data_IF_441008377857
#
_entry.id   IF_441008377857
#
_cell.length_a   1.000
_cell.length_b   1.000
_cell.length_c   1.000
_cell.angle_alpha   90.00
_cell.angle_beta   90.00
_cell.angle_gamma   90.00
#
_symmetry.space_group_name_H-M   'P 1'
#
loop_
_entity.id
_entity.type
_entity.pdbx_description
1 polymer ?
#
# COMPACT_ATOMS: atom_id res chain seq x y z
N UNK A 1 -0.44 -59.25 0.58
CA UNK A 1 -0.37 -59.23 -0.82
C UNK A 1 -1.72 -58.35 -1.34
N UNK A 2 -1.69 -57.40 -1.27
CA UNK A 2 -3.23 -56.48 -0.96
C UNK A 2 -3.06 -55.29 -3.39
N UNK A 3 -3.79 -55.65 -3.63
CA UNK A 3 -4.45 -55.25 -4.55
C UNK A 3 -4.14 -54.03 -5.46
N UNK A 4 -4.73 -53.02 -6.22
CA UNK A 4 -4.51 -51.81 -6.84
C UNK A 4 -5.57 -51.48 -7.00
N UNK A 5 -6.02 -50.13 -7.11
CA UNK A 5 -7.37 -49.64 -7.57
C UNK A 5 -7.17 -47.60 -6.98
N UNK A 6 -6.65 -47.38 -8.45
CA UNK A 6 -7.32 -46.10 -8.65
C UNK A 6 -8.03 -45.31 -7.44
N UNK A 7 -7.29 -43.61 -6.95
CA UNK A 7 -7.88 -42.21 -7.79
C UNK A 7 -9.66 -41.93 -7.39
N UNK A 8 -9.07 -40.29 -6.65
CA UNK A 8 -9.86 -39.27 -6.65
C UNK A 8 -10.71 -38.81 -5.40
N UNK A 9 -11.12 -37.84 -5.52
CA UNK A 9 -10.93 -36.13 -5.24
C UNK A 9 -11.93 -35.55 -4.22
N UNK A 10 -11.70 -34.33 -3.51
CA UNK A 10 -12.01 -33.25 -3.27
C UNK A 10 -12.24 -32.70 -1.77
N UNK A 11 -11.45 -31.54 -1.93
CA UNK A 11 -10.95 -30.19 -2.78
C UNK A 11 -10.91 -29.40 -1.89
N UNK A 12 -10.17 -28.68 -2.42
CA UNK A 12 -9.27 -27.17 -2.24
C UNK A 12 -10.02 -26.43 -2.77
N UNK A 13 -10.47 -25.26 -1.93
CA UNK A 13 -11.57 -24.68 -2.83
C UNK A 13 -10.87 -23.08 -3.54
N UNK A 14 -9.54 -22.96 -3.75
CA UNK A 14 -9.91 -21.54 -3.91
C UNK A 14 -8.49 -21.03 -5.30
N UNK A 15 -8.93 -22.29 -6.22
CA UNK A 15 -8.35 -21.91 -6.92
C UNK A 15 -8.84 -22.06 -8.40
N UNK A 16 -9.19 -20.93 -8.61
CA UNK A 16 -9.87 -20.52 -10.32
C UNK A 16 -10.79 -19.14 -10.32
N UNK A 17 -10.41 -18.34 -10.52
CA UNK A 17 -10.57 -17.03 -10.80
C UNK A 17 -9.99 -16.09 -12.09
N UNK A 18 -9.18 -16.41 -12.83
CA UNK A 18 -8.95 -15.38 -14.25
C UNK A 18 -8.54 -16.29 -15.60
N UNK A 19 -9.40 -16.06 -16.48
CA UNK A 19 -9.12 -16.91 -17.81
C UNK A 19 -7.67 -16.07 -18.53
N UNK A 20 -6.62 -16.37 -19.28
CA UNK A 20 -5.88 -16.23 -19.81
C UNK A 20 -5.48 -14.99 -21.01
N UNK A 21 -5.02 -14.30 -21.33
CA UNK A 21 -4.89 -13.65 -22.40
C UNK A 21 -5.58 -12.22 -22.40
N UNK A 22 -5.03 -11.18 -22.46
CA UNK A 22 -5.02 -9.52 -23.11
C UNK A 22 -4.29 -8.72 -22.43
N UNK A 23 -2.95 -8.39 -23.10
CA UNK A 23 -2.95 -6.76 -23.16
C UNK A 23 -2.40 -6.52 -21.74
N UNK A 24 -0.78 -6.74 -21.30
CA UNK A 24 -0.17 -6.37 -19.72
C UNK A 24 -0.64 -4.77 -19.20
N UNK A 25 -1.12 -3.67 -19.96
CA UNK A 25 -1.58 -2.46 -20.01
C UNK A 25 -2.90 -1.93 -19.29
N UNK A 26 -3.74 -3.14 -19.56
CA UNK A 26 -5.21 -2.86 -19.38
C UNK A 26 -5.75 -3.47 -17.60
N UNK A 27 -4.50 -4.35 -17.05
CA UNK A 27 -4.92 -4.95 -16.02
C UNK A 27 -4.40 -4.20 -14.44
N UNK A 28 -4.28 -2.89 -14.40
CA UNK A 28 -3.75 -1.93 -13.57
C UNK A 28 -4.54 -0.71 -13.33
N UNK A 29 -5.78 -0.88 -13.74
CA UNK A 29 -6.97 0.43 -13.48
C UNK A 29 -7.92 -0.17 -13.57
N UNK A 30 -8.27 -1.87 -13.42
CA UNK A 30 -10.02 -2.10 -13.24
C UNK A 30 -10.33 -2.93 -12.04
N UNK A 31 -10.99 -2.62 -10.76
CA UNK A 31 -11.72 -3.43 -10.19
C UNK A 31 -13.20 -3.07 -11.15
N UNK A 32 -13.69 -4.08 -12.22
CA UNK A 32 -14.65 -3.89 -11.95
C UNK A 32 -15.62 -4.70 -11.26
N UNK A 33 -16.59 -4.11 -10.89
CA UNK A 33 -18.03 -4.19 -10.22
C UNK A 33 -19.44 -3.80 -11.08
N UNK A 34 -19.74 -4.72 -11.48
CA UNK A 34 -20.86 -4.56 -12.29
C UNK A 34 -21.78 -4.08 -11.72
N UNK A 35 -22.63 -3.03 -11.88
CA UNK A 35 -24.19 -2.45 -11.33
C UNK A 35 -25.10 -2.65 -12.46
N UNK A 36 -26.04 -3.12 -11.82
CA UNK A 36 -27.47 -2.65 -12.92
C UNK A 36 -28.10 -1.57 -12.77
N UNK A 37 -28.96 -1.38 -13.91
CA UNK A 37 -29.83 -0.01 -13.76
C UNK A 37 -30.67 -0.19 -13.45
N UNK A 38 -31.21 1.17 -12.54
CA UNK A 38 -32.09 0.93 -11.80
C UNK A 38 -33.43 1.93 -12.52
N UNK A 39 -34.45 0.90 -11.96
CA UNK A 39 -35.77 2.03 -12.68
C UNK A 39 -36.63 2.25 -11.02
N UNK A 40 -36.86 3.63 -10.81
CA UNK A 40 -37.87 4.26 -10.13
C UNK A 40 -38.26 4.03 -8.35
N UNK A 41 -38.02 5.19 -8.17
CA UNK A 41 -38.47 5.80 -6.37
C UNK A 41 -37.52 5.81 -4.57
N UNK A 42 -37.13 6.93 -4.69
CA UNK A 42 -36.66 7.35 -3.03
C UNK A 42 -37.33 6.70 -1.88
N UNK A 43 -36.97 6.03 -0.77
CA UNK A 43 -35.65 6.93 0.30
C UNK A 43 -34.64 6.55 0.33
N UNK A 44 -33.65 5.72 -0.38
CA UNK A 44 -32.60 5.40 -0.35
C UNK A 44 -31.48 6.15 -0.19
N UNK A 45 -31.35 7.16 -0.64
CA UNK A 45 -30.41 8.48 -1.02
C UNK A 45 -30.40 9.14 0.35
N UNK A 46 -30.79 9.42 1.31
CA UNK A 46 -30.56 9.95 2.30
C UNK A 46 -29.87 9.19 3.54
N UNK A 47 -30.13 8.04 3.42
CA UNK A 47 -29.29 7.09 4.42
C UNK A 47 -27.91 6.41 4.35
N UNK A 48 -27.86 6.46 2.74
CA UNK A 48 -26.55 5.78 2.24
C UNK A 48 -25.59 7.20 2.26
N UNK A 49 -25.93 8.90 2.49
CA UNK A 49 -25.15 9.69 2.66
C UNK A 49 -24.51 9.79 3.89
N UNK A 50 -25.66 9.61 5.00
CA UNK A 50 -25.63 9.74 6.84
C UNK A 50 -24.43 8.40 6.86
N UNK A 51 -24.92 7.14 6.25
CA UNK A 51 -24.00 6.14 6.48
C UNK A 51 -22.44 6.07 6.15
N UNK A 52 -22.21 6.75 4.87
CA UNK A 52 -21.30 7.26 4.46
C UNK A 52 -20.29 8.31 5.04
N UNK A 53 -20.93 9.16 6.02
CA UNK A 53 -20.53 10.24 6.78
C UNK A 53 -20.24 9.37 7.74
N UNK A 54 -21.09 8.98 8.30
CA UNK A 54 -20.90 8.01 9.94
C UNK A 54 -19.06 6.94 9.48
N UNK A 55 -19.14 6.44 8.43
CA UNK A 55 -17.59 5.59 8.01
C UNK A 55 -16.69 6.62 8.51
N UNK A 56 -16.87 7.83 7.49
CA UNK A 56 -15.65 8.52 7.40
C UNK A 56 -15.29 9.42 8.81
N UNK A 57 -16.01 9.66 9.78
CA UNK A 57 -15.89 10.26 10.64
C UNK A 57 -15.56 9.35 12.13
N UNK A 58 -15.80 7.96 11.70
CA UNK A 58 -14.75 6.90 12.52
C UNK A 58 -13.59 6.73 12.00
N UNK A 59 -13.47 6.51 10.83
CA UNK A 59 -12.00 6.07 10.09
C UNK A 59 -11.27 7.56 10.64
N UNK A 60 -11.48 9.28 10.77
CA UNK A 60 -10.71 9.97 11.35
C UNK A 60 -10.36 9.99 12.75
N UNK A 61 -11.48 9.58 13.42
CA UNK A 61 -11.42 9.51 14.68
C UNK A 61 -10.27 7.66 15.32
N UNK A 62 -10.66 6.83 14.55
CA UNK A 62 -9.77 6.51 14.54
C UNK A 62 -8.03 6.17 14.49
N UNK A 63 -8.00 6.87 13.06
CA UNK A 63 -6.79 7.61 12.92
C UNK A 63 -5.92 8.33 13.91
N UNK A 64 -6.60 9.52 14.60
CA UNK A 64 -6.22 10.47 15.93
C UNK A 64 -6.30 9.54 16.98
N UNK A 65 -6.97 8.42 17.54
CA UNK A 65 -6.82 7.43 18.45
C UNK A 65 -5.35 6.60 18.53
N UNK A 66 -5.17 6.21 17.29
CA UNK A 66 -4.58 5.25 16.82
C UNK A 66 -2.99 5.92 16.83
N UNK A 67 -2.94 6.88 16.16
CA UNK A 67 -1.24 8.22 16.08
C UNK A 67 -1.07 8.60 17.49
N UNK A 68 -2.43 8.62 18.46
CA UNK A 68 -2.07 9.51 20.01
C UNK A 68 -1.56 8.16 20.69
N UNK A 69 -2.18 7.39 21.28
CA UNK A 69 -2.21 5.87 21.84
C UNK A 69 -1.52 4.73 21.05
N UNK A 70 -1.43 4.94 20.10
CA UNK A 70 -0.72 3.09 19.49
C UNK A 70 -2.00 2.42 19.30
N UNK A 71 -1.84 1.50 18.45
CA UNK A 71 -2.72 0.31 17.96
C UNK A 71 -3.26 -0.75 19.31
N UNK A 72 -2.57 -1.38 20.27
CA UNK A 72 -2.59 -1.94 21.16
C UNK A 72 -3.66 -0.99 22.59
N UNK A 73 -3.03 0.52 23.09
CA UNK A 73 -4.05 0.86 24.14
C UNK A 73 -5.36 1.64 23.64
N UNK A 74 -5.61 2.02 22.18
CA UNK A 74 -6.29 2.63 21.58
C UNK A 74 -7.82 1.71 21.71
N UNK A 75 -8.79 2.27 22.68
CA UNK A 75 -9.88 1.79 22.92
C UNK A 75 -11.31 2.26 21.83
N UNK A 76 -12.10 0.81 21.65
CA UNK A 76 -13.71 1.29 20.91
C UNK A 76 -14.05 2.57 21.26
N UNK A 77 -14.28 2.62 22.64
CA UNK A 77 -14.86 3.89 23.07
C UNK A 77 -14.27 5.17 23.00
N UNK A 78 -12.86 5.14 22.60
CA UNK A 78 -12.41 6.39 22.73
C UNK A 78 -12.76 6.87 21.11
N UNK A 79 -12.67 6.12 20.29
CA UNK A 79 -12.91 6.29 18.79
C UNK A 79 -14.38 6.85 18.59
N UNK A 80 -14.98 5.99 19.42
CA UNK A 80 -16.54 6.48 18.85
C UNK A 80 -17.48 7.35 19.69
N UNK A 81 -16.56 8.27 20.98
CA UNK A 81 -16.67 8.80 21.35
C UNK A 81 -16.03 10.71 20.46
N UNK A 82 -15.07 10.20 20.04
CA UNK A 82 -14.21 11.30 19.33
C UNK A 82 -15.11 11.05 17.98
N UNK A 83 -15.74 10.43 17.32
CA UNK A 83 -16.72 10.50 16.36
C UNK A 83 -17.84 11.14 16.41
N UNK A 84 -18.31 11.38 17.61
CA UNK A 84 -19.60 11.58 17.81
C UNK A 84 -20.67 10.34 16.92
N UNK A 85 -20.39 9.01 17.47
CA UNK A 85 -20.74 7.29 17.26
C UNK A 85 -21.33 6.61 18.44
N UNK A 86 -22.55 5.97 17.65
CA UNK A 86 -22.26 4.78 19.12
C UNK A 86 -21.11 4.02 18.34
N UNK A 87 -21.20 3.15 19.39
CA UNK A 87 -20.24 1.42 19.59
C UNK A 87 -21.05 0.82 18.59
N UNK A 88 -22.41 0.69 18.29
CA UNK A 88 -23.42 -0.15 17.19
C UNK A 88 -23.30 0.80 16.13
N UNK A 89 -22.67 1.76 15.89
CA UNK A 89 -22.51 2.17 14.26
C UNK A 89 -21.11 1.82 14.33
N UNK A 90 -20.40 1.45 14.98
CA UNK A 90 -19.22 1.08 14.33
C UNK A 90 -19.30 -0.16 14.03
N UNK A 91 -19.47 -1.18 14.81
CA UNK A 91 -19.86 -2.66 14.45
C UNK A 91 -21.08 -2.69 13.75
N UNK A 92 -20.96 -2.07 13.40
CA UNK A 92 -21.94 -2.01 11.49
C UNK A 92 -21.06 -1.68 10.35
N UNK A 93 -20.30 -0.75 10.88
CA UNK A 93 -19.30 -0.68 9.55
C UNK A 93 -18.01 -1.34 10.11
N UNK A 94 -17.72 -1.73 10.54
CA UNK A 94 -16.25 -2.61 10.57
C UNK A 94 -16.46 -3.08 11.81
N UNK A 95 -15.72 -4.24 11.66
CA UNK A 95 -15.18 -5.38 12.44
C UNK A 95 -14.33 -5.24 13.64
N UNK A 96 -14.72 -3.98 14.34
CA UNK A 96 -13.27 -3.44 15.61
C UNK A 96 -12.51 -3.01 14.70
N UNK A 97 -11.51 -2.39 15.94
CA UNK A 97 -10.50 -1.70 15.68
C UNK A 97 -9.76 -2.11 14.64
N UNK A 98 -9.37 -3.44 14.48
CA UNK A 98 -8.43 -4.00 13.63
C UNK A 98 -8.78 -3.77 12.00
N UNK A 99 -10.16 -3.71 12.05
CA UNK A 99 -10.49 -3.61 10.34
C UNK A 99 -10.78 -2.47 10.33
N UNK A 100 -10.70 -1.03 11.19
CA UNK A 100 -10.42 0.30 11.08
C UNK A 100 -8.74 0.83 10.55
N UNK A 101 -8.24 0.00 11.70
CA UNK A 101 -6.63 -0.22 11.13
C UNK A 101 -6.09 -0.30 10.04
N UNK A 102 -6.46 -1.75 9.51
CA UNK A 102 -6.53 -2.54 8.07
C UNK A 102 -6.77 -1.37 7.32
N UNK A 103 -8.21 -0.64 7.58
CA UNK A 103 -8.97 0.24 6.31
C UNK A 103 -7.67 1.58 6.17
N UNK A 104 -7.26 1.72 7.23
CA UNK A 104 -6.57 3.18 7.32
C UNK A 104 -5.00 2.50 6.59
N UNK A 105 -4.65 1.82 6.61
CA UNK A 105 -3.65 0.93 5.98
C UNK A 105 -3.44 0.89 4.80
N UNK A 106 -4.61 0.39 4.09
CA UNK A 106 -5.34 0.30 2.74
C UNK A 106 -5.46 1.79 2.25
N UNK A 107 -6.12 2.74 3.03
CA UNK A 107 -6.15 3.87 2.49
C UNK A 107 -4.76 4.89 1.78
N UNK A 108 -3.62 4.95 3.15
CA UNK A 108 -2.54 5.04 2.93
C UNK A 108 -1.53 4.47 1.68
N UNK A 109 -1.64 3.57 1.79
CA UNK A 109 -0.87 2.68 0.57
C UNK A 109 -1.43 3.23 -0.62
N UNK A 110 -2.86 3.68 -1.04
CA UNK A 110 -3.09 3.92 -2.27
C UNK A 110 -2.87 5.29 -2.15
N UNK A 111 -2.76 5.38 -1.47
CA UNK A 111 -1.96 7.76 -1.74
C UNK A 111 -0.81 7.37 -1.98
N UNK A 112 0.12 6.69 -1.09
CA UNK A 112 1.32 6.56 -1.74
C UNK A 112 1.61 5.94 -2.91
N UNK A 113 1.12 5.12 -3.18
CA UNK A 113 0.71 4.14 -4.45
C UNK A 113 0.41 5.54 -6.08
N UNK A 114 -0.32 6.32 -5.37
CA UNK A 114 -0.80 7.41 -6.30
C UNK A 114 0.27 8.29 -5.92
N UNK A 115 0.79 8.83 -5.53
CA UNK A 115 2.17 9.60 -5.14
C UNK A 115 3.37 9.71 -6.26
N UNK A 116 3.26 7.79 -6.19
CA UNK A 116 4.47 7.65 -7.08
C UNK A 116 4.35 7.01 -8.62
N UNK A 117 3.55 6.99 -8.54
CA UNK A 117 2.74 6.80 -10.00
C UNK A 117 2.55 8.12 -10.94
N UNK A 118 2.12 8.66 -10.33
CA UNK A 118 2.04 10.49 -10.76
C UNK A 118 3.44 11.00 -10.85
N UNK A 119 4.46 10.84 -9.85
CA UNK A 119 5.86 11.48 -9.85
C UNK A 119 6.33 10.96 -11.26
N UNK A 120 6.44 8.92 -11.35
CA UNK A 120 7.16 8.40 -12.20
C UNK A 120 6.34 8.97 -14.23
N UNK A 121 5.06 8.85 -14.20
CA UNK A 121 4.10 10.16 -15.26
C UNK A 121 4.86 10.87 -15.70
N UNK A 122 4.95 11.92 -14.17
CA UNK A 122 5.12 13.68 -14.56
C UNK A 122 6.86 13.15 -15.59
N UNK A 123 7.73 12.96 -15.38
CA UNK A 123 9.20 12.49 -15.81
C UNK A 123 8.83 11.94 -17.16
N UNK A 124 8.10 10.60 -17.45
CA UNK A 124 8.14 10.17 -18.35
C UNK A 124 7.52 11.07 -19.28
N UNK A 125 6.27 11.77 -19.12
CA UNK A 125 6.12 12.70 -19.85
C UNK A 125 7.01 13.69 -20.51
N UNK A 126 7.95 14.22 -19.56
CA UNK A 126 8.97 15.10 -19.70
C UNK A 126 10.00 14.55 -20.67
N UNK A 127 9.91 13.50 -21.43
CA UNK A 127 11.00 12.45 -21.89
C UNK A 127 12.17 12.00 -21.12
N UNK A 128 11.77 11.17 -19.95
CA UNK A 128 13.15 10.49 -19.32
C UNK A 128 12.78 9.36 -20.10
N UNK A 129 13.60 8.80 -20.64
CA UNK A 129 13.75 7.54 -20.93
C UNK A 129 14.70 6.50 -20.11
N UNK A 130 15.40 7.11 -18.98
CA UNK A 130 16.48 5.99 -17.99
C UNK A 130 15.60 5.79 -16.95
N UNK A 131 15.38 4.47 -16.61
CA UNK A 131 14.17 3.57 -15.91
C UNK A 131 14.97 3.66 -14.44
N UNK A 132 16.32 3.84 -14.71
CA UNK A 132 16.79 4.70 -13.15
C UNK A 132 16.05 6.37 -12.71
N UNK A 133 16.37 7.11 -13.62
CA UNK A 133 16.17 7.84 -12.84
C UNK A 133 14.40 8.02 -12.85
N UNK A 134 13.28 7.30 -13.59
CA UNK A 134 11.94 7.36 -13.23
C UNK A 134 11.74 6.06 -11.77
N UNK A 135 12.64 5.10 -11.86
CA UNK A 135 12.88 4.87 -9.89
C UNK A 135 13.08 5.46 -9.17
N UNK A 136 13.96 6.45 -9.27
CA UNK A 136 14.40 7.59 -8.35
C UNK A 136 12.99 8.91 -8.13
N UNK A 137 12.64 9.08 -9.06
CA UNK A 137 11.34 10.24 -9.05
C UNK A 137 10.13 9.17 -7.79
N UNK A 138 9.88 8.30 -8.75
CA UNK A 138 8.93 7.14 -7.80
C UNK A 138 9.62 7.12 -5.89
N UNK A 139 10.47 6.74 -6.32
CA UNK A 139 11.55 6.58 -4.70
C UNK A 139 11.20 8.06 -3.68
N UNK A 140 11.84 9.20 -4.50
CA UNK A 140 11.72 10.46 -3.41
C UNK A 140 10.13 10.67 -3.59
N UNK A 141 8.96 10.52 -4.37
CA UNK A 141 7.87 10.75 -4.22
C UNK A 141 7.68 9.98 -3.05
N UNK A 142 7.71 8.77 -2.80
CA UNK A 142 6.68 8.32 -1.24
C UNK A 142 8.05 8.24 -0.44
N UNK A 143 9.37 8.41 -0.46
CA UNK A 143 9.60 9.37 1.19
C UNK A 143 9.18 10.38 1.47
N UNK A 144 8.52 11.59 0.18
CA UNK A 144 8.59 12.81 0.84
C UNK A 144 6.64 12.28 1.39
N UNK A 145 5.98 11.34 1.05
CA UNK A 145 4.63 11.11 1.27
C UNK A 145 4.84 10.46 2.67
N UNK A 146 5.76 9.95 3.13
CA UNK A 146 5.97 9.27 3.87
C UNK A 146 6.68 10.30 5.29
N UNK A 147 6.99 11.19 5.58
CA UNK A 147 7.41 12.15 5.15
C UNK A 147 5.98 13.10 5.77
N UNK A 148 5.23 13.47 5.04
CA UNK A 148 4.55 14.32 5.03
C UNK A 148 2.85 13.86 5.96
N UNK A 149 3.16 12.31 6.12
CA UNK A 149 2.14 11.49 6.40
C UNK A 149 2.87 11.07 7.99
N UNK A 150 3.82 11.64 8.58
CA UNK A 150 4.62 11.07 9.27
C UNK A 150 4.22 10.12 10.27
N UNK A 151 3.46 10.43 11.23
CA UNK A 151 2.12 10.46 12.24
C UNK A 151 2.04 8.83 11.26
N UNK A 152 0.70 8.50 10.83
CA UNK A 152 0.34 7.50 9.86
C UNK A 152 1.44 6.94 9.20
N UNK A 153 2.45 7.17 8.95
CA UNK A 153 3.49 6.13 8.60
C UNK A 153 4.21 5.59 9.83
N UNK A 154 4.64 6.30 10.82
CA UNK A 154 5.16 5.46 12.13
C UNK A 154 4.28 4.75 12.71
N UNK A 155 2.51 4.53 12.76
CA UNK A 155 1.91 4.19 12.98
C UNK A 155 1.69 2.25 12.36
N UNK A 156 1.99 2.42 11.33
CA UNK A 156 2.22 1.64 10.54
C UNK A 156 3.77 0.40 10.63
N UNK A 157 4.71 1.13 10.73
CA UNK A 157 6.06 0.78 11.07
C UNK A 157 6.60 0.59 12.47
N UNK A 158 5.86 1.16 13.10
CA UNK A 158 6.33 0.68 14.65
C UNK A 158 6.04 -0.61 15.50
N UNK A 159 5.75 -1.38 14.50
CA UNK A 159 4.88 -2.47 14.88
C UNK A 159 3.98 -3.28 15.82
N UNK A 160 3.41 -1.81 16.43
CA UNK A 160 2.36 -1.68 16.73
C UNK A 160 1.15 -2.08 16.33
N UNK A 161 0.32 -2.67 15.77
CA UNK A 161 -0.50 -3.31 14.92
C UNK A 161 -1.30 -4.67 15.36
N UNK A 162 -2.36 -5.03 14.43
CA UNK A 162 -3.42 -6.30 14.55
C UNK A 162 -2.47 -7.07 14.65
N UNK A 163 -2.67 -8.33 15.38
CA UNK A 163 -2.19 -9.36 15.03
C UNK A 163 -1.69 -10.17 13.78
N UNK A 164 -0.97 -10.43 13.59
CA UNK A 164 -1.09 -11.52 12.03
C UNK A 164 -0.28 -9.52 11.26
N UNK A 165 -0.19 -8.57 11.54
CA UNK A 165 -0.38 -7.55 10.66
C UNK A 165 1.12 -7.20 10.01
N UNK A 166 2.15 -7.98 10.77
CA UNK A 166 3.76 -8.10 10.82
C UNK A 166 3.72 -9.17 9.53
N UNK A 167 3.23 -10.21 9.14
CA UNK A 167 3.11 -11.03 7.90
C UNK A 167 2.75 -10.22 6.99
N UNK A 168 1.53 -9.41 6.87
CA UNK A 168 1.18 -8.56 6.12
C UNK A 168 1.87 -7.78 5.06
N UNK A 169 2.90 -7.21 6.05
CA UNK A 169 3.53 -6.20 5.80
C UNK A 169 4.91 -6.70 5.13
N UNK A 170 5.41 -7.91 5.63
CA UNK A 170 6.56 -8.66 5.24
C UNK A 170 6.19 -9.33 3.84
N UNK A 171 5.05 -9.73 3.69
CA UNK A 171 4.48 -10.25 2.40
C UNK A 171 4.39 -8.98 1.50
N UNK A 172 3.90 -7.50 1.82
CA UNK A 172 3.75 -6.91 0.91
C UNK A 172 5.21 -6.28 0.53
N UNK A 173 6.05 -6.02 1.58
CA UNK A 173 7.77 -5.59 1.34
C UNK A 173 7.80 -6.92 -0.22
N UNK A 174 8.00 -8.24 0.28
CA UNK A 174 8.15 -9.13 -0.59
C UNK A 174 7.70 -8.88 -2.11
N UNK A 175 5.97 -8.38 -2.23
CA UNK A 175 5.49 -8.16 -3.06
C UNK A 175 6.15 -7.24 -4.12
N UNK A 176 6.43 -6.10 -3.22
CA UNK A 176 6.40 -4.83 -3.70
C UNK A 176 7.84 -5.22 -4.69
N UNK A 177 8.97 -5.81 -3.39
CA UNK A 177 10.23 -5.97 -4.44
C UNK A 177 10.23 -6.58 -6.06
N UNK A 178 9.44 -7.77 -5.60
CA UNK A 178 9.44 -8.91 -6.72
C UNK A 178 8.68 -7.87 -8.02
N UNK A 179 7.57 -6.71 -7.85
CA UNK A 179 6.84 -6.10 -8.81
C UNK A 179 7.88 -4.82 -9.41
N UNK A 180 8.44 -4.21 -8.38
CA UNK A 180 9.46 -3.05 -9.25
C UNK A 180 10.36 -4.36 -10.23
N UNK A 181 11.20 -5.47 -9.54
CA UNK A 181 11.69 -6.16 -10.94
C UNK A 181 11.17 -6.31 -11.30
N UNK A 182 10.23 -7.18 -12.00
CA UNK A 182 9.17 -7.28 -13.31
C UNK A 182 9.19 -5.48 -14.02
N UNK A 183 8.68 -5.09 -13.46
CA UNK A 183 8.21 -3.52 -14.00
C UNK A 183 9.97 -3.19 -14.98
N UNK A 184 10.94 -3.42 -14.44
CA UNK A 184 12.19 -3.04 -14.90
C UNK A 184 13.07 -3.89 -15.41
N UNK A 185 12.62 -5.49 -15.52
CA UNK A 185 12.97 -6.16 -16.68
C UNK A 185 12.24 -6.15 -17.79
N UNK A 186 12.96 -5.40 -19.06
CA UNK A 186 13.00 -5.21 -20.10
C UNK A 186 13.89 -6.11 -21.21
N UNK A 187 13.52 -6.59 -21.86
CA UNK A 187 14.48 -7.89 -22.89
C UNK A 187 15.55 -6.73 -24.19
N UNK A 188 15.35 -5.37 -23.31
CA UNK A 188 16.34 -4.55 -24.22
C UNK A 188 17.25 -3.09 -23.03
N UNK A 189 17.44 -3.46 -21.81
CA UNK A 189 18.05 -2.18 -21.00
C UNK A 189 17.60 -1.67 -19.60
N UNK A 190 16.19 -2.81 -19.47
CA UNK A 190 15.98 -2.42 -17.78
C UNK A 190 17.16 -2.73 -16.89
N UNK A 191 16.53 -2.93 -15.69
CA UNK A 191 17.19 -2.64 -14.50
C UNK A 191 17.05 -3.81 -14.14
N UNK A 192 18.60 -4.56 -13.31
CA UNK A 192 19.00 -5.74 -13.10
C UNK A 192 17.62 -6.23 -11.92
N UNK A 193 17.25 -7.52 -11.82
CA UNK A 193 16.39 -7.59 -10.56
C UNK A 193 16.76 -7.65 -9.08
N UNK A 194 18.41 -7.93 -9.19
CA UNK A 194 18.99 -8.06 -7.73
C UNK A 194 19.26 -6.70 -7.54
N UNK A 195 19.30 -5.61 -8.20
CA UNK A 195 19.37 -4.17 -8.45
C UNK A 195 18.50 -3.38 -7.58
N UNK A 196 17.56 -3.95 -8.07
CA UNK A 196 15.95 -3.02 -8.29
C UNK A 196 15.60 -3.86 -6.61
N UNK A 197 15.93 -5.24 -6.30
CA UNK A 197 15.71 -6.02 -4.84
C UNK A 197 16.68 -4.89 -4.03
N UNK A 198 18.03 -4.94 -3.87
CA UNK A 198 18.81 -3.70 -3.33
C UNK A 198 17.89 -2.39 -2.72
N UNK A 199 17.68 -1.42 -4.01
CA UNK A 199 17.15 -0.36 -4.19
C UNK A 199 15.94 -0.49 -3.39
N UNK A 200 14.95 -1.44 -3.37
CA UNK A 200 13.65 -1.48 -2.85
C UNK A 200 13.94 -1.48 -1.28
N UNK A 201 14.83 -2.23 -1.17
CA UNK A 201 15.16 -2.75 0.69
C UNK A 201 16.06 -1.68 1.07
N UNK A 202 17.26 -1.06 0.06
CA UNK A 202 17.15 0.41 1.12
C UNK A 202 16.15 1.27 1.12
N UNK A 203 15.20 1.58 0.55
CA UNK A 203 14.23 2.63 0.74
C UNK A 203 13.12 2.43 1.33
N UNK A 204 13.46 0.79 1.93
CA UNK A 204 12.41 0.53 3.12
C UNK A 204 13.18 1.18 4.42
N UNK A 205 14.19 0.53 4.49
CA UNK A 205 15.23 0.72 5.77
C UNK A 205 15.06 2.83 5.52
N UNK A 206 15.64 3.20 4.69
CA UNK A 206 15.64 5.14 4.86
C UNK A 206 14.10 5.11 5.34
N UNK A 207 13.09 4.68 4.69
CA UNK A 207 12.04 5.43 5.36
C UNK A 207 11.58 4.91 6.55
N UNK A 208 12.34 4.00 7.09
CA UNK A 208 11.82 3.22 8.34
C UNK A 208 12.54 4.09 9.56
N UNK A 209 13.94 4.27 9.39
CA UNK A 209 14.82 4.88 10.16
C UNK A 209 14.23 6.68 10.12
N UNK A 210 13.73 7.19 8.96
CA UNK A 210 13.35 8.65 8.51
C UNK A 210 12.03 9.07 9.15
N UNK A 211 11.20 8.08 9.00
CA UNK A 211 9.62 7.97 9.53
C UNK A 211 10.15 8.46 11.28
N UNK A 212 10.71 7.18 11.83
CA UNK A 212 11.37 7.60 13.12
C UNK A 212 11.74 8.21 14.06
N UNK A 213 12.93 8.72 13.26
CA UNK A 213 13.74 9.82 13.97
C UNK A 213 12.95 11.29 14.90
N UNK A 214 13.31 11.25 16.03
CA UNK A 214 12.40 12.69 16.48
C UNK A 214 12.34 13.87 15.92
N UNK A 215 13.56 14.56 14.89
CA UNK A 215 14.02 15.63 14.50
C UNK A 215 13.25 15.44 13.55
N UNK A 216 12.64 16.50 12.61
CA UNK A 216 11.92 16.67 11.21
C UNK A 216 13.26 16.80 10.08
N UNK A 217 13.47 17.64 10.26
CA UNK A 217 14.85 18.58 9.01
C UNK A 217 15.91 17.71 9.49
N UNK A 218 16.21 17.10 10.18
CA UNK A 218 17.43 16.21 10.20
C UNK A 218 16.96 14.60 9.40
N UNK A 219 15.82 14.55 9.86
CA UNK A 219 14.96 13.13 9.24
C UNK A 219 14.92 13.31 7.34
N UNK A 220 15.09 14.68 7.32
CA UNK A 220 14.63 15.08 5.59
C UNK A 220 16.15 15.29 5.18
N UNK A 221 17.05 15.76 5.73
CA UNK A 221 18.29 15.75 5.48
C UNK A 221 19.16 14.53 5.05
N UNK A 222 18.84 13.30 6.36
CA UNK A 222 19.25 11.65 6.26
C UNK A 222 18.36 11.14 4.60
N UNK A 223 17.18 11.53 4.50
CA UNK A 223 16.20 11.33 3.56
C UNK A 223 16.91 11.93 2.13
N UNK A 224 17.88 12.55 2.04
CA UNK A 224 18.13 13.25 0.93
C UNK A 224 19.16 12.96 0.46
N UNK A 225 20.20 12.74 1.76
CA UNK A 225 21.67 12.21 1.63
C UNK A 225 21.64 10.65 0.71
N UNK A 226 20.66 10.01 1.98
CA UNK A 226 20.13 8.61 1.09
C UNK A 226 19.77 8.60 -0.19
N UNK A 227 18.74 8.99 -0.42
CA UNK A 227 18.73 9.61 -1.85
C UNK A 227 19.65 10.07 -2.92
N UNK A 228 20.29 10.74 -2.38
CA UNK A 228 21.85 10.99 -3.60
C UNK A 228 22.36 9.81 -3.34
N UNK A 229 22.94 9.09 -2.31
CA UNK A 229 23.65 8.16 -2.67
C UNK A 229 23.00 6.87 -3.36
N UNK A 230 21.76 6.52 -3.11
CA UNK A 230 20.93 5.38 -4.69
C UNK A 230 21.17 6.38 -5.87
N UNK A 231 20.83 7.81 -5.90
CA UNK A 231 21.62 8.30 -7.54
C UNK A 231 22.77 8.08 -7.99
N UNK A 232 23.82 7.31 -7.46
CA UNK A 232 24.87 6.84 -7.77
C UNK A 232 25.45 5.68 -7.84
N UNK A 233 24.02 4.90 -7.96
CA UNK A 233 24.18 3.29 -7.88
C UNK A 233 24.27 3.12 -9.24
N UNK A 234 25.09 2.82 -10.12
CA UNK A 234 25.11 2.68 -11.33
C UNK A 234 24.06 1.30 -12.17
N UNK A 235 23.19 1.11 -12.92
CA UNK A 235 23.04 0.07 -13.67
C UNK A 235 23.81 -0.89 -14.53
N UNK A 236 23.96 -2.21 -13.76
CA UNK A 236 25.64 -2.82 -14.73
C UNK A 236 24.92 -3.38 -16.07
N UNK A 237 23.93 -3.42 -16.12
CA UNK A 237 23.59 -4.07 -17.64
C UNK A 237 23.68 -2.97 -18.90
N UNK A 238 23.95 -1.38 -18.17
CA UNK A 238 23.96 -0.30 -19.21
C UNK A 238 25.36 -0.35 -19.81
N UNK A 239 26.50 -0.68 -18.65
CA UNK A 239 27.71 -1.04 -19.00
C UNK A 239 28.63 -1.80 -20.25
N UNK A 240 27.19 -2.99 -20.62
CA UNK A 240 27.87 -4.03 -21.54
C UNK A 240 27.37 -3.81 -22.75
N UNK A 241 26.95 -2.82 -23.07
CA UNK A 241 26.71 -2.42 -24.26
C UNK A 241 28.27 -0.93 -25.10
#
# INVERSE_FOLDING_TARGET
>A
MTAAGRAQNSGDGYRDRFPPGKGVISALMSSDIDVPPAGVDEPAQRTSDRGAATRTALLNAAREVFCEAGFAQAAVTDIVARAGASVGSLYHHFNGKADLYLTLFDEFQARQQERTREAITTVRDAGETDPMRQFLAGANAYLDGSLAERDVARLFISGDGPPGFDRVMRRRLNRWARRNAALFHTEDGGVDEALVIVLTGAMAGAVSEVVQGDDEDASRRLADEIMAIVATIRNPRTEQR
#
